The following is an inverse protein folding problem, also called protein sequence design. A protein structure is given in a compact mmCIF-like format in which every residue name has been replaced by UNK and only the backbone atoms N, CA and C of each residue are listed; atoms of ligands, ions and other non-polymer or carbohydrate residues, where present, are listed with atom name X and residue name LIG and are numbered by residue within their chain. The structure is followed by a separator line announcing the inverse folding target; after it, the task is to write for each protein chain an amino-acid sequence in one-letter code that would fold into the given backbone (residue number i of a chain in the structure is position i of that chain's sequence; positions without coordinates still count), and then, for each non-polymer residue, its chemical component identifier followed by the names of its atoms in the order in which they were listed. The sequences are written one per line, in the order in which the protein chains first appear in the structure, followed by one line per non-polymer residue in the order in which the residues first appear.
data_IF_642650475776
#
_entry.id   IF_642650475776
#
_cell.length_a   1.000
_cell.length_b   1.000
_cell.length_c   1.000
_cell.angle_alpha   90.00
_cell.angle_beta   90.00
_cell.angle_gamma   90.00
#
_symmetry.space_group_name_H-M   'P 1'
#
loop_
_entity.id
_entity.type
_entity.pdbx_description
1 polymer ?
#
# COMPACT_ATOMS: atom_id res chain seq x y z
N UNK A 1 25.53 -12.23 -19.21
CA UNK A 1 25.24 -12.16 -18.11
C UNK A 1 24.26 -11.81 -17.65
N UNK A 2 22.98 -12.45 -17.12
CA UNK A 2 21.95 -12.56 -17.43
C UNK A 2 21.41 -12.15 -15.48
N UNK A 3 21.45 -10.67 -15.36
CA UNK A 3 20.98 -10.16 -14.01
C UNK A 3 19.48 -10.50 -13.38
N UNK A 4 19.83 -11.53 -12.94
CA UNK A 4 18.40 -12.48 -12.34
C UNK A 4 17.77 -11.39 -11.35
N UNK A 5 17.32 -10.53 -11.66
CA UNK A 5 16.59 -9.50 -9.99
C UNK A 5 15.63 -10.04 -9.63
N UNK A 6 16.44 -10.73 -9.01
CA UNK A 6 15.01 -11.39 -7.09
C UNK A 6 14.32 -10.47 -6.84
N UNK A 7 13.29 -10.29 -7.65
CA UNK A 7 11.67 -9.14 -7.48
C UNK A 7 11.43 -9.83 -5.86
N UNK A 8 11.93 -8.43 -5.02
CA UNK A 8 11.13 -8.62 -4.24
C UNK A 8 9.73 -8.49 -3.93
N UNK A 9 8.99 -9.06 -3.00
CA UNK A 9 7.82 -8.98 -2.85
C UNK A 9 7.09 -8.94 -1.79
N UNK A 10 6.29 -7.48 -1.24
CA UNK A 10 6.49 -7.52 -0.33
C UNK A 10 4.32 -7.40 -0.38
N UNK A 11 4.42 -8.56 0.91
CA UNK A 11 2.60 -7.93 1.19
C UNK A 11 2.27 -6.57 1.78
N UNK A 12 1.21 -6.31 1.34
CA UNK A 12 0.70 -5.28 1.62
C UNK A 12 -1.34 -5.01 1.42
N UNK A 13 -1.42 -4.80 2.60
CA UNK A 13 -3.00 -4.46 2.93
C UNK A 13 -3.57 -3.27 1.73
N UNK A 14 -4.97 -3.26 1.66
CA UNK A 14 -5.30 -2.39 0.80
C UNK A 14 -6.42 -2.03 1.50
N UNK A 15 -6.42 -0.17 1.72
CA UNK A 15 -7.23 0.40 2.29
C UNK A 15 -8.48 1.11 1.44
N UNK A 16 -8.66 0.68 0.04
CA UNK A 16 -9.67 0.46 -0.86
C UNK A 16 -9.72 -0.95 -1.91
N UNK A 17 -10.98 -0.66 -2.40
CA UNK A 17 -11.04 -1.32 -3.74
C UNK A 17 -9.92 -1.22 -5.19
N UNK A 18 -9.27 -1.92 -5.02
CA UNK A 18 -7.76 -2.23 -6.30
C UNK A 18 -7.80 -3.01 -7.03
N UNK A 19 -8.23 -3.17 -8.47
CA UNK A 19 -7.66 -4.28 -9.46
C UNK A 19 -6.40 -4.28 -9.44
N UNK A 20 -5.64 -5.53 -9.09
CA UNK A 20 -3.93 -5.86 -8.85
C UNK A 20 -4.12 -7.42 -10.17
N UNK A 21 -3.06 -6.68 -11.32
CA UNK A 21 -3.06 -7.81 -12.42
C UNK A 21 -4.33 -8.22 -13.28
N UNK A 22 -5.36 -7.22 -12.93
CA UNK A 22 -6.63 -7.44 -13.21
C UNK A 22 -8.22 -8.14 -12.86
N UNK A 23 -7.22 -8.63 -11.27
CA UNK A 23 -8.32 -8.92 -10.62
C UNK A 23 -8.56 -8.14 -9.54
N UNK A 24 -9.51 -8.11 -9.20
CA UNK A 24 -10.25 -7.26 -7.93
C UNK A 24 -10.10 -7.70 -6.76
N UNK A 25 -9.48 -6.65 -6.46
CA UNK A 25 -9.51 -6.35 -4.19
C UNK A 25 -10.41 -5.75 -3.46
N UNK A 26 -10.69 -5.91 -2.73
CA UNK A 26 -11.66 -5.46 -1.77
C UNK A 26 -10.96 -4.34 -1.02
N UNK A 27 -11.31 -3.98 0.18
CA UNK A 27 -10.69 -2.80 1.23
C UNK A 27 -10.24 -4.20 1.99
N UNK A 28 -9.12 -4.15 2.50
CA UNK A 28 -8.59 -5.31 3.83
C UNK A 28 -8.01 -6.41 3.54
N UNK A 29 -7.85 -6.75 1.80
CA UNK A 29 -7.46 -7.59 1.13
C UNK A 29 -5.90 -7.14 0.83
N UNK A 30 -5.08 -8.74 0.84
CA UNK A 30 -3.78 -8.34 0.77
C UNK A 30 -3.20 -8.96 -0.51
N UNK A 31 -2.51 -7.89 -1.17
CA UNK A 31 -1.44 -8.31 -2.26
C UNK A 31 -0.32 -7.97 -2.17
N UNK A 32 0.34 -9.35 -3.18
CA UNK A 32 1.75 -8.69 -3.16
C UNK A 32 2.36 -8.38 -4.08
N UNK A 33 2.87 -6.72 -3.84
CA UNK A 33 3.69 -6.37 -5.02
C UNK A 33 4.94 -5.82 -5.00
N UNK A 34 5.58 -5.32 -5.74
CA UNK A 34 7.02 -5.01 -5.49
C UNK A 34 7.16 -3.74 -4.43
N UNK A 35 8.22 -3.22 -3.97
CA UNK A 35 8.64 -2.33 -3.06
C UNK A 35 7.76 -1.23 -3.64
N UNK A 36 8.79 -1.00 -5.12
CA UNK A 36 8.08 0.29 -6.10
C UNK A 36 6.42 0.16 -5.79
N UNK A 37 6.28 -0.82 -6.25
CA UNK A 37 4.62 -0.53 -6.72
C UNK A 37 4.39 -0.17 -4.64
N UNK A 38 4.50 -1.02 -4.04
CA UNK A 38 3.77 0.04 -2.49
C UNK A 38 4.52 0.72 -2.07
N UNK A 39 5.30 1.57 -2.57
CA UNK A 39 5.36 3.15 -2.21
C UNK A 39 4.35 3.65 -2.98
N UNK A 40 4.15 3.55 -4.30
CA UNK A 40 3.36 4.17 -5.00
C UNK A 40 1.63 3.91 -4.13
N UNK A 41 1.58 2.80 -3.98
CA UNK A 41 0.30 2.70 -2.89
C UNK A 41 0.31 3.42 -1.96
N UNK A 42 1.45 3.48 -1.30
CA UNK A 42 1.33 4.26 0.06
C UNK A 42 1.45 5.77 -0.45
N UNK A 43 1.99 6.32 -0.97
CA UNK A 43 1.75 7.20 -1.90
C UNK A 43 0.33 7.92 -2.00
N UNK A 44 -0.31 7.11 -2.65
CA UNK A 44 -1.62 7.16 -3.17
C UNK A 44 -2.78 6.91 -2.25
N UNK A 45 -2.32 6.53 -0.67
CA UNK A 45 -3.13 6.50 0.21
C UNK A 45 -4.11 5.37 0.25
N UNK A 46 -3.93 3.70 -0.66
CA UNK A 46 -4.62 3.17 -0.95
C UNK A 46 -4.16 2.24 -0.18
N UNK A 47 -3.14 1.96 0.85
CA UNK A 47 -2.43 1.17 1.36
C UNK A 47 -3.29 1.11 3.10
N UNK A 48 -4.28 0.29 4.15
CA UNK A 48 -4.14 0.22 4.93
C UNK A 48 -3.30 0.01 6.36
N UNK A 49 -2.74 0.59 6.74
CA UNK A 49 -1.55 0.72 7.46
C UNK A 49 -0.20 1.29 7.30
N UNK A 50 -0.45 2.06 6.16
CA UNK A 50 0.07 3.29 5.77
C UNK A 50 -0.64 4.23 7.06
N UNK A 51 -0.48 3.59 7.92
CA UNK A 51 -0.21 4.90 9.25
C UNK A 51 0.15 6.51 8.66
N UNK A 52 -1.85 7.05 8.37
CA UNK A 52 -0.97 8.19 7.87
C UNK A 52 -0.52 8.77 9.03
N UNK A 53 0.89 9.53 8.73
CA UNK A 53 1.55 10.47 9.75
C UNK A 53 0.48 11.14 9.55
N UNK A 54 -0.73 11.56 10.25
CA UNK A 54 -1.51 12.21 10.96
C UNK A 54 -0.99 13.05 11.99
N UNK A 55 -0.44 14.38 11.40
CA UNK A 55 -0.10 15.46 11.91
C UNK A 55 -1.39 15.36 13.17
N UNK A 56 -1.07 15.37 14.38
CA UNK A 56 -1.85 15.84 15.68
C UNK A 56 -2.65 16.96 15.40
N UNK A 57 -3.50 17.10 14.81
CA UNK A 57 -4.29 18.34 14.65
C UNK A 57 -4.85 18.16 16.43
N UNK A 58 -4.56 17.74 17.32
CA UNK A 58 -4.58 18.67 18.39
C UNK A 58 -5.46 20.15 18.91
N UNK A 59 -6.77 20.02 18.41
CA UNK A 59 -7.33 21.14 18.86
C UNK A 59 -8.37 20.59 19.56
N UNK A 60 -7.85 20.00 21.31
CA UNK A 60 -8.97 19.97 22.12
C UNK A 60 -9.41 21.64 22.41
N UNK A 61 -10.35 22.00 22.35
CA UNK A 61 -10.41 23.43 23.13
C UNK A 61 -11.98 22.42 23.84
N UNK A 62 -11.94 22.49 25.04
CA UNK A 62 -12.52 23.63 26.49
C UNK A 62 -13.59 24.60 26.51
#
# INVERSE_FOLDING_TARGET
MSTEKTVQLVEVELAGEHTHKGVDYGVGAKIKVTPKQKDFLEEAGKLKGSATKATPAATQEA
#
